data_IF_522880959037
#
_entry.id   IF_522880959037
#
_cell.length_a   1.000
_cell.length_b   1.000
_cell.length_c   1.000
_cell.angle_alpha   90.00
_cell.angle_beta   90.00
_cell.angle_gamma   90.00
#
_symmetry.space_group_name_H-M   'P 1'
#
loop_
_entity.id
_entity.type
_entity.pdbx_description
1 polymer ?
#
# COMPACT_ATOMS: atom_id res chain seq x y z
N UNK A 1 5.01 -6.21 -8.32
CA UNK A 1 4.55 -5.54 -10.08
C UNK A 1 4.76 -3.88 -9.63
N UNK A 2 5.16 -3.23 -10.35
CA UNK A 2 4.88 -2.16 -10.43
C UNK A 2 3.05 -1.03 -11.28
N UNK A 3 2.62 -0.83 -10.74
CA UNK A 3 1.49 -0.46 -10.77
C UNK A 3 1.03 0.90 -11.45
N UNK A 4 1.42 1.63 -10.50
CA UNK A 4 2.44 3.11 -11.41
C UNK A 4 3.46 3.76 -10.80
N UNK A 5 4.20 4.43 -11.99
CA UNK A 5 5.32 5.18 -11.65
C UNK A 5 5.15 6.52 -11.80
N UNK A 6 5.76 7.11 -10.26
CA UNK A 6 5.64 8.06 -9.73
C UNK A 6 7.18 8.73 -10.47
N UNK A 7 7.37 9.61 -9.36
CA UNK A 7 8.88 10.71 -9.94
C UNK A 7 9.67 10.27 -9.30
N UNK A 8 10.79 9.79 -10.14
CA UNK A 8 11.89 9.08 -9.56
C UNK A 8 12.72 9.22 -8.39
N UNK A 9 12.89 10.56 -8.02
CA UNK A 9 13.59 11.12 -6.79
C UNK A 9 13.12 11.65 -5.87
N UNK A 10 11.53 12.20 -5.97
CA UNK A 10 10.16 12.81 -4.99
C UNK A 10 9.35 12.27 -4.54
N UNK A 11 9.22 10.90 -5.28
CA UNK A 11 7.71 10.27 -5.49
C UNK A 11 7.62 9.49 -3.87
N UNK A 12 6.28 9.98 -3.54
CA UNK A 12 6.27 8.77 -2.06
C UNK A 12 5.64 7.60 -2.68
N UNK A 13 5.87 6.63 -1.80
CA UNK A 13 5.72 5.14 -2.02
C UNK A 13 4.46 4.32 -1.33
N UNK A 14 3.56 4.33 -2.40
CA UNK A 14 2.60 3.15 -1.76
C UNK A 14 2.65 1.66 -2.02
N UNK A 15 2.22 0.72 -1.59
CA UNK A 15 2.75 -0.87 -1.88
C UNK A 15 0.74 -1.61 -1.45
N UNK A 16 0.43 -2.35 -2.83
CA UNK A 16 0.00 -3.31 -2.31
C UNK A 16 -0.08 -4.41 -2.02
N UNK A 17 0.04 -4.98 -0.84
CA UNK A 17 0.35 -6.29 -0.45
C UNK A 17 -1.37 -7.21 -0.58
N UNK A 18 -1.05 -8.52 -1.50
CA UNK A 18 -2.18 -9.03 -1.49
C UNK A 18 -1.63 -10.79 -0.76
N UNK A 19 -2.77 -10.91 0.18
CA UNK A 19 -2.66 -11.97 1.33
C UNK A 19 -3.37 -13.23 0.82
N UNK A 20 -2.25 -14.48 0.45
CA UNK A 20 -2.59 -15.63 -0.16
C UNK A 20 -3.29 -16.89 0.85
N UNK A 21 -3.18 -16.12 2.06
CA UNK A 21 -4.64 -16.84 3.56
C UNK A 21 -5.46 -15.77 3.79
N UNK A 22 -6.52 -15.10 3.40
CA UNK A 22 -7.34 -14.54 3.82
C UNK A 22 -8.42 -15.35 4.67
N UNK A 23 -7.58 -15.74 6.28
CA UNK A 23 -8.38 -16.01 7.23
C UNK A 23 -8.75 -14.92 8.08
N UNK A 24 -8.55 -13.84 7.93
CA UNK A 24 -9.35 -12.67 8.31
C UNK A 24 -10.13 -12.17 7.13
N UNK A 25 -10.20 -12.29 6.16
CA UNK A 25 -11.09 -11.74 5.20
C UNK A 25 -10.83 -10.24 4.04
N UNK A 26 -9.63 -10.15 4.38
CA UNK A 26 -8.84 -9.24 3.43
C UNK A 26 -7.93 -9.72 2.50
N UNK A 27 -8.17 -9.95 1.16
CA UNK A 27 -7.81 -10.46 -0.46
C UNK A 27 -6.30 -8.91 -0.70
N UNK A 28 -6.63 -8.01 -0.13
CA UNK A 28 -5.44 -6.78 -0.47
C UNK A 28 -5.50 -5.87 0.66
N UNK A 29 -4.51 -5.11 0.54
CA UNK A 29 -4.01 -3.79 1.93
C UNK A 29 -3.33 -3.22 1.47
N UNK A 30 -3.06 -2.03 0.56
CA UNK A 30 -3.23 -0.61 0.85
C UNK A 30 -1.79 -0.34 2.12
N UNK A 31 -1.04 -0.24 1.85
CA UNK A 31 0.58 0.54 2.73
C UNK A 31 0.61 2.03 2.37
N UNK A 32 0.62 2.99 3.07
CA UNK A 32 1.51 4.03 2.14
C UNK A 32 2.76 4.70 3.11
N UNK A 33 3.47 5.48 2.37
CA UNK A 33 4.79 5.52 3.41
C UNK A 33 4.37 7.56 2.98
N UNK A 34 3.24 8.32 3.48
CA UNK A 34 3.37 9.66 3.99
C UNK A 34 4.30 10.22 4.70
N UNK A 35 4.75 11.62 4.54
CA UNK A 35 5.18 12.19 5.60
C UNK A 35 4.79 12.62 6.66
N UNK A 36 5.17 12.37 7.75
CA UNK A 36 4.23 13.13 9.00
C UNK A 36 5.21 14.82 9.21
N UNK A 37 4.12 15.22 10.17
CA UNK A 37 4.72 16.44 10.69
C UNK A 37 5.97 16.50 11.10
N UNK A 38 6.51 15.43 11.99
CA UNK A 38 7.68 15.13 12.48
C UNK A 38 8.93 15.13 11.55
N UNK A 39 8.40 14.97 10.62
CA UNK A 39 9.49 14.40 8.75
C UNK A 39 9.43 12.76 8.86
N UNK A 40 8.98 11.81 9.77
CA UNK A 40 9.19 10.79 9.88
C UNK A 40 7.96 10.51 8.81
N UNK A 41 8.49 9.05 8.26
CA UNK A 41 7.82 8.89 7.25
C UNK A 41 7.44 7.02 7.36
N UNK A 42 7.01 6.54 8.24
CA UNK A 42 5.88 4.89 8.72
C UNK A 42 5.34 4.64 7.66
N UNK A 43 5.27 3.26 7.76
CA UNK A 43 4.25 2.69 6.78
C UNK A 43 2.84 2.97 7.55
N UNK A 44 1.80 3.00 6.86
CA UNK A 44 0.34 3.03 7.32
C UNK A 44 -0.23 1.94 6.78
N UNK A 45 -1.11 1.63 7.37
CA UNK A 45 -2.48 0.67 6.65
C UNK A 45 -3.82 1.81 6.36
N UNK A 46 -3.73 2.10 5.50
CA UNK A 46 -4.78 3.42 4.80
C UNK A 46 -6.10 2.65 4.55
N UNK A 47 -6.39 1.24 3.52
CA UNK A 47 -7.08 1.24 3.02
C UNK A 47 -7.30 -0.46 2.90
N UNK A 48 -8.28 -1.45 3.42
CA UNK A 48 -8.09 -2.60 3.41
C UNK A 48 -9.25 -3.25 2.31
N UNK A 49 -9.02 -4.04 1.43
CA UNK A 49 -10.02 -4.49 0.41
C UNK A 49 -10.89 -5.44 1.12
N UNK A 50 -12.13 -4.99 1.00
CA UNK A 50 -13.38 -5.48 1.32
C UNK A 50 -13.59 -6.57 0.64
N UNK A 51 -13.94 -8.37 1.43
CA UNK A 51 -14.10 -9.32 -0.11
C UNK A 51 -15.60 -8.84 -0.98
N UNK A 52 -16.53 -8.38 0.08
CA UNK A 52 -17.74 -7.90 -0.86
C UNK A 52 -17.84 -6.78 -1.36
N UNK A 53 -16.54 -6.18 -1.58
CA UNK A 53 -16.62 -4.78 -2.30
C UNK A 53 -15.50 -4.53 -2.96
N UNK A 54 -14.78 -5.50 -3.91
CA UNK A 54 -13.67 -5.01 -4.43
C UNK A 54 -13.35 -4.41 -4.95
N UNK A 55 -14.35 -3.83 -5.61
CA UNK A 55 -14.54 -2.43 -6.90
C UNK A 55 -13.70 -1.01 -5.70
N UNK A 56 -14.57 -0.95 -4.21
CA UNK A 56 -14.59 -0.02 -4.05
C UNK A 56 -12.98 0.63 -3.62
N UNK A 57 -12.06 -0.60 -3.18
CA UNK A 57 -10.62 -0.45 -2.87
C UNK A 57 -10.30 -0.37 -4.49
N UNK A 58 -10.21 -0.26 -5.66
CA UNK A 58 -9.87 -0.02 -7.17
C UNK A 58 -9.99 1.50 -7.21
N UNK A 59 -11.29 1.83 -6.71
CA UNK A 59 -11.50 2.96 -6.75
C UNK A 59 -10.66 4.14 -6.28
N UNK A 60 -10.98 3.57 -4.87
CA UNK A 60 -9.82 4.63 -4.37
C UNK A 60 -8.46 4.08 -4.80
N UNK A 61 -8.18 3.22 -5.18
CA UNK A 61 -6.82 3.25 -5.49
C UNK A 61 -6.20 4.58 -6.99
N UNK A 62 -7.26 4.70 -7.50
CA UNK A 62 -7.43 4.80 -8.98
C UNK A 62 -7.52 6.71 -8.48
N UNK A 63 -8.51 6.99 -7.38
CA UNK A 63 -8.42 8.35 -7.01
C UNK A 63 -7.24 8.89 -6.44
N UNK A 64 -6.58 7.61 -5.64
CA UNK A 64 -5.09 8.33 -5.45
C UNK A 64 -4.00 8.47 -5.80
N UNK A 65 -3.93 7.47 -6.80
CA UNK A 65 -2.89 7.84 -7.96
C UNK A 65 -3.08 8.90 -9.21
N UNK A 66 -4.42 9.18 -9.19
CA UNK A 66 -4.61 10.83 -9.71
C UNK A 66 -4.68 12.14 -9.46
N UNK A 67 -4.87 12.07 -7.50
CA UNK A 67 -4.43 13.14 -6.73
C UNK A 67 -3.00 13.45 -6.62
N UNK A 68 -2.08 12.10 -6.71
CA UNK A 68 -0.71 12.70 -6.67
C UNK A 68 -0.12 11.62 -7.53
N UNK A 69 0.01 12.02 -8.84
CA UNK A 69 0.63 11.43 -10.15
C UNK A 69 2.47 11.64 -9.56
N UNK A 70 2.93 11.53 -8.83
CA UNK A 70 4.08 11.39 -8.43
C UNK A 70 4.36 10.12 -7.89
N UNK A 71 2.98 9.50 -7.01
CA UNK A 71 3.18 8.30 -6.18
C UNK A 71 3.83 7.43 -7.24
N UNK A 72 4.72 6.12 -6.64
CA UNK A 72 5.14 4.62 -7.27
C UNK A 72 3.94 4.21 -6.32
N UNK A 73 3.05 3.42 -6.90
CA UNK A 73 2.39 2.37 -6.47
C UNK A 73 3.24 0.70 -6.57
N UNK A 74 2.84 -0.27 -6.18
CA UNK A 74 3.77 -1.42 -5.99
C UNK A 74 2.94 -2.13 -5.86
N UNK A 75 2.50 -3.51 -6.02
CA UNK A 75 1.73 -4.41 -5.90
C UNK A 75 3.09 -5.92 -5.38
N UNK A 76 2.85 -6.36 -4.64
CA UNK A 76 3.72 -7.25 -3.84
C UNK A 76 2.50 -8.58 -3.44
N UNK A 77 3.12 -9.82 -4.05
CA UNK A 77 2.39 -10.97 -3.67
C UNK A 77 3.25 -11.70 -2.55
N UNK A 78 2.89 -11.81 -1.26
CA UNK A 78 3.58 -11.85 -0.29
C UNK A 78 2.91 -13.57 0.96
N UNK A 79 3.84 -14.09 0.85
CA UNK A 79 3.36 -15.05 1.82
C UNK A 79 2.67 -14.91 2.95
N UNK A 80 3.32 -13.88 3.92
CA UNK A 80 2.94 -12.76 4.98
C UNK A 80 3.27 -11.38 4.93
N UNK A 81 2.21 -10.84 4.43
CA UNK A 81 2.20 -9.24 3.84
C UNK A 81 2.25 -8.55 5.77
N UNK A 82 2.18 -9.04 6.46
CA UNK A 82 2.27 -7.79 7.70
C UNK A 82 3.46 -7.96 8.27
N UNK A 83 4.27 -9.34 8.39
CA UNK A 83 5.51 -9.39 8.64
C UNK A 83 6.60 -9.03 8.28
N UNK A 84 6.46 -8.53 6.69
CA UNK A 84 6.92 -8.21 5.48
C UNK A 84 7.17 -6.67 6.01
N UNK A 85 6.02 -5.88 6.49
CA UNK A 85 6.19 -4.69 6.03
C UNK A 85 6.39 -4.21 7.32
N UNK A 86 6.21 -4.97 8.79
CA UNK A 86 6.88 -5.32 10.19
C UNK A 86 8.35 -4.91 9.94
N UNK A 87 9.22 -5.90 9.35
CA UNK A 87 10.53 -5.77 9.42
C UNK A 87 10.87 -4.61 8.37
N UNK A 88 10.11 -3.72 7.25
CA UNK A 88 10.67 -2.61 6.40
C UNK A 88 10.48 -1.44 7.25
N UNK A 89 9.23 -1.57 8.13
CA UNK A 89 8.75 -0.44 9.00
C UNK A 89 9.94 0.26 10.54
N UNK A 90 11.12 -0.73 10.32
CA UNK A 90 12.26 -0.49 11.41
C UNK A 90 11.79 -1.11 12.85
N UNK A 91 10.52 -1.64 13.43
CA UNK A 91 10.42 -2.62 14.57
C UNK A 91 11.20 -3.95 13.79
N UNK A 92 12.90 -3.66 14.57
CA UNK A 92 13.84 -4.90 14.71
C UNK A 92 15.01 -4.60 15.69
#
# INVERSE_FOLDING_TARGET
MVLHKGDADAGTIALVTLENHPEHGHLAQLWERMPRADGSRPWTATKAQDPESKQDFNDYIARRTAADPDLWLLELTIADAQQFIGNFAGEG
#
